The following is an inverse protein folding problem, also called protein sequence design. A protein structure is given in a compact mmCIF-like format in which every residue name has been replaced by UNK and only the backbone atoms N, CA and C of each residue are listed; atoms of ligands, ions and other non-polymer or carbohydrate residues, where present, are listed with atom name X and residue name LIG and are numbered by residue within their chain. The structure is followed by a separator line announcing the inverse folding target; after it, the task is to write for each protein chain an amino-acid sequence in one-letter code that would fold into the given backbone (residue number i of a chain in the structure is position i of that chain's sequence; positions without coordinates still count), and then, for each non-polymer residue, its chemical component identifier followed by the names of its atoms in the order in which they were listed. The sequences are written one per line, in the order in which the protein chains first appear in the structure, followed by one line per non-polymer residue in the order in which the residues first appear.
data_IF_903328339153
#
_entry.id   IF_903328339153
#
_cell.length_a   1.000
_cell.length_b   1.000
_cell.length_c   1.000
_cell.angle_alpha   90.00
_cell.angle_beta   90.00
_cell.angle_gamma   90.00
#
_symmetry.space_group_name_H-M   'P 1'
#
loop_
_entity.id
_entity.type
_entity.pdbx_description
1 polymer ?
#
# COMPACT_ATOMS: atom_id res chain seq x y z
N UNK A 1 1.21 0.36 -22.49
CA UNK A 1 2.04 1.42 -21.87
C UNK A 1 3.47 0.96 -22.50
N UNK A 2 4.20 1.99 -22.63
CA UNK A 2 5.76 1.66 -22.49
C UNK A 2 6.69 1.31 -21.49
N UNK A 3 7.23 1.10 -21.67
CA UNK A 3 8.12 0.62 -20.49
C UNK A 3 8.91 1.77 -20.14
N UNK A 4 8.60 2.75 -20.05
CA UNK A 4 9.41 3.96 -19.17
C UNK A 4 8.08 4.44 -18.57
N UNK A 5 6.55 4.52 -19.22
CA UNK A 5 5.63 4.78 -17.99
C UNK A 5 5.51 3.41 -17.05
N UNK A 6 5.58 2.24 -17.59
CA UNK A 6 5.47 1.47 -16.31
C UNK A 6 6.37 1.47 -15.17
N UNK A 7 7.70 1.98 -15.67
CA UNK A 7 8.70 1.91 -14.52
C UNK A 7 7.84 3.51 -13.53
N UNK A 8 7.77 3.94 -14.39
CA UNK A 8 7.41 5.55 -14.04
C UNK A 8 5.78 4.90 -12.47
N UNK A 9 5.17 4.36 -12.91
CA UNK A 9 3.86 3.74 -12.28
C UNK A 9 4.00 2.91 -11.54
N UNK A 10 5.12 2.14 -11.09
CA UNK A 10 5.92 1.09 -10.39
C UNK A 10 6.18 1.66 -9.22
N UNK A 11 7.29 2.89 -9.69
CA UNK A 11 8.10 4.07 -8.26
C UNK A 11 6.64 4.53 -7.65
N UNK A 12 5.63 5.39 -8.56
CA UNK A 12 4.25 5.71 -7.87
C UNK A 12 3.95 5.33 -7.28
N UNK A 13 3.54 3.99 -7.29
CA UNK A 13 2.61 2.97 -5.76
C UNK A 13 3.51 2.53 -4.82
N UNK A 14 5.17 2.34 -5.03
CA UNK A 14 5.80 2.66 -4.10
C UNK A 14 5.65 3.57 -3.28
N UNK A 15 5.75 4.98 -3.36
CA UNK A 15 5.55 6.27 -2.82
C UNK A 15 4.34 5.85 -2.22
N UNK A 16 2.91 6.01 -2.75
CA UNK A 16 2.07 6.08 -2.28
C UNK A 16 1.56 4.93 -1.01
N UNK A 17 2.53 3.64 -0.85
CA UNK A 17 2.46 2.78 0.07
C UNK A 17 2.95 3.69 1.25
N UNK A 18 4.60 3.81 0.73
CA UNK A 18 4.91 4.87 1.80
C UNK A 18 4.64 5.47 2.41
N UNK A 19 3.99 6.63 1.87
CA UNK A 19 2.86 7.51 2.38
C UNK A 19 1.41 7.16 3.32
N UNK A 20 1.18 6.06 2.90
CA UNK A 20 0.45 5.77 3.79
C UNK A 20 0.74 5.28 5.18
N UNK A 21 1.66 4.36 4.83
CA UNK A 21 2.53 4.04 6.37
C UNK A 21 2.89 5.55 7.23
N UNK A 22 3.58 6.18 6.64
CA UNK A 22 4.21 7.68 7.51
C UNK A 22 2.90 8.36 8.10
N UNK A 23 1.67 8.40 7.16
CA UNK A 23 0.75 9.22 7.75
C UNK A 23 -0.23 8.60 8.77
N UNK A 24 -0.09 7.01 8.63
CA UNK A 24 -0.60 6.84 9.78
C UNK A 24 0.18 6.12 11.12
N UNK A 25 1.50 6.30 10.83
CA UNK A 25 2.51 6.30 12.35
C UNK A 25 1.87 7.32 13.09
N UNK A 26 1.19 8.54 12.70
CA UNK A 26 0.74 9.71 14.16
C UNK A 26 -0.51 8.92 14.71
N UNK A 27 -1.44 8.07 14.15
CA UNK A 27 -2.51 7.56 14.49
C UNK A 27 -2.22 6.93 15.66
N UNK A 28 -1.23 6.05 15.78
CA UNK A 28 -0.79 5.23 17.31
C UNK A 28 -0.25 6.19 18.60
N UNK A 29 -0.19 7.44 18.43
CA UNK A 29 -0.34 7.97 19.52
C UNK A 29 -0.86 9.43 19.93
N UNK A 30 -2.20 9.00 18.76
CA UNK A 30 -3.26 10.09 18.97
C UNK A 30 -4.17 9.86 20.45
N UNK A 31 -4.52 11.13 20.92
CA UNK A 31 -5.46 11.27 22.15
C UNK A 31 -6.48 9.92 22.71
N UNK A 32 -7.02 10.14 21.52
CA UNK A 32 -7.74 8.75 21.57
C UNK A 32 -7.72 7.55 21.92
N UNK A 33 -6.43 7.07 21.16
CA UNK A 33 -6.01 6.02 21.48
C UNK A 33 -4.99 5.52 22.73
N UNK A 34 -4.67 6.74 23.40
CA UNK A 34 -3.80 7.09 24.68
C UNK A 34 -4.50 7.09 25.41
N UNK A 35 -6.04 7.33 25.79
CA UNK A 35 -6.92 7.26 26.44
C UNK A 35 -7.75 6.45 26.64
N UNK A 36 -8.11 5.22 25.54
CA UNK A 36 -8.57 4.18 25.43
C UNK A 36 -8.08 3.22 26.24
N UNK A 37 -9.27 2.06 26.92
CA UNK A 37 -8.73 0.54 27.58
C UNK A 37 -7.55 -0.11 26.79
N UNK A 38 -7.00 -0.80 27.35
CA UNK A 38 -5.70 -2.06 27.35
C UNK A 38 -6.12 -2.60 25.48
N UNK A 39 -7.58 -2.94 25.67
CA UNK A 39 -8.13 -3.53 25.20
C UNK A 39 -8.42 -2.66 23.63
N UNK A 40 -9.32 -2.01 23.93
CA UNK A 40 -9.20 -0.84 23.09
C UNK A 40 -7.88 -0.47 21.98
N UNK A 41 -7.13 -0.02 22.77
CA UNK A 41 -5.55 0.38 22.10
C UNK A 41 -4.85 -0.75 21.66
N UNK A 42 -5.16 -2.07 21.67
CA UNK A 42 -4.63 -3.01 21.48
C UNK A 42 -5.26 -3.43 19.40
N UNK A 43 -6.89 -3.09 19.82
CA UNK A 43 -7.52 -3.33 18.78
C UNK A 43 -6.99 -2.06 17.48
N UNK A 44 -6.90 -0.85 18.05
CA UNK A 44 -6.12 0.66 17.23
C UNK A 44 -4.65 0.17 16.33
N UNK A 45 -4.13 -0.51 17.74
CA UNK A 45 -2.72 -0.60 17.15
C UNK A 45 -2.97 -1.64 16.09
N UNK A 46 -3.73 -2.59 16.16
CA UNK A 46 -3.72 -3.78 15.19
C UNK A 46 -4.17 -3.65 13.73
N UNK A 47 -5.80 -2.46 13.92
CA UNK A 47 -6.15 -1.90 12.57
C UNK A 47 -4.89 -1.19 11.90
N UNK A 48 -3.99 -0.32 12.77
CA UNK A 48 -3.14 0.45 11.76
C UNK A 48 -2.21 -0.65 11.34
N UNK A 49 -1.86 -2.15 12.15
CA UNK A 49 -1.00 -3.22 11.54
C UNK A 49 -1.30 -3.89 9.95
N UNK A 50 -2.21 -4.15 10.60
CA UNK A 50 -2.78 -4.68 9.35
C UNK A 50 -2.96 -3.71 8.04
N UNK A 51 -3.14 -2.49 8.04
CA UNK A 51 -2.89 -1.29 6.94
C UNK A 51 -1.35 -1.23 6.71
N UNK A 52 -0.64 -1.26 7.36
CA UNK A 52 0.72 -1.00 7.15
C UNK A 52 1.22 -2.77 6.58
N UNK A 53 0.63 -3.92 6.70
CA UNK A 53 1.14 -4.89 6.47
C UNK A 53 0.91 -5.15 5.11
N UNK A 54 -0.61 -4.51 4.46
CA UNK A 54 -1.32 -4.81 3.34
C UNK A 54 -0.34 -3.84 2.38
N UNK A 55 0.28 -2.30 3.05
CA UNK A 55 1.12 -1.30 1.90
C UNK A 55 2.64 -1.74 1.81
N UNK A 56 3.44 -2.49 2.99
CA UNK A 56 4.53 -3.26 2.68
C UNK A 56 4.85 -4.11 1.66
N UNK A 57 3.81 -5.17 1.37
CA UNK A 57 3.52 -6.42 0.52
C UNK A 57 3.52 -5.52 -0.70
N UNK A 58 2.34 -4.46 -0.94
CA UNK A 58 2.28 -3.50 -2.74
C UNK A 58 3.46 -3.37 -2.56
N UNK A 59 4.41 -2.13 -1.55
CA UNK A 59 5.50 -1.53 -2.09
C UNK A 59 6.95 -2.64 -2.35
N UNK A 60 6.76 -3.73 -1.75
CA UNK A 60 7.69 -4.93 -1.91
C UNK A 60 7.18 -5.51 -3.67
N UNK A 61 6.44 -5.50 -3.73
CA UNK A 61 6.23 -6.09 -5.26
C UNK A 61 6.22 -5.43 -5.94
N UNK A 62 5.73 -3.78 -5.49
CA UNK A 62 6.06 -2.70 -7.16
C UNK A 62 7.35 -2.37 -6.84
N UNK A 63 8.67 -2.64 -6.14
CA UNK A 63 9.92 -2.36 -6.18
C UNK A 63 10.68 -3.50 -7.13
N UNK A 64 10.03 -4.85 -7.02
CA UNK A 64 10.54 -5.98 -7.31
C UNK A 64 10.50 -6.01 -9.20
N UNK A 65 9.14 -5.77 -9.29
CA UNK A 65 8.55 -5.43 -10.50
C UNK A 65 9.47 -4.28 -11.30
N UNK A 66 9.52 -3.35 -10.66
CA UNK A 66 10.97 -1.74 -11.00
C UNK A 66 12.19 -2.54 -11.71
N UNK A 67 12.60 -3.54 -10.23
CA UNK A 67 13.82 -3.87 -10.82
C UNK A 67 14.12 -4.67 -12.08
N UNK A 68 13.04 -5.56 -12.36
CA UNK A 68 12.69 -6.48 -13.30
C UNK A 68 12.49 -5.52 -15.00
N UNK A 69 12.00 -4.85 -14.67
CA UNK A 69 11.49 -3.67 -15.41
C UNK A 69 12.84 -2.72 -15.88
N UNK A 70 13.67 -2.56 -14.89
CA UNK A 70 15.17 -1.92 -15.21
C UNK A 70 16.27 -2.65 -16.06
N UNK A 71 16.09 -4.21 -15.79
CA UNK A 71 16.97 -5.28 -16.34
C UNK A 71 16.66 -5.02 -18.07
N UNK A 72 15.42 -5.02 -18.22
CA UNK A 72 15.05 -5.23 -19.40
C UNK A 72 15.69 -3.81 -20.96
N UNK A 73 15.82 -4.83 -21.33
CA UNK A 73 16.59 -3.37 -22.88
C UNK A 73 15.86 -3.72 -24.16
N UNK A 74 16.72 -3.46 -24.81
CA UNK A 74 16.83 -3.65 -26.45
C UNK A 74 16.59 -5.01 -27.21
N UNK A 75 17.60 -6.05 -26.32
CA UNK A 75 18.11 -7.01 -26.65
C UNK A 75 16.97 -8.55 -25.71
N UNK A 76 16.00 -7.84 -25.26
CA UNK A 76 15.60 -8.44 -24.76
C UNK A 76 14.35 -8.86 -25.36
N UNK A 77 13.92 -10.46 -25.09
CA UNK A 77 13.26 -11.19 -26.15
C UNK A 77 11.76 -10.42 -26.23
N UNK A 78 10.94 -10.20 -27.08
CA UNK A 78 9.70 -9.92 -27.16
C UNK A 78 8.81 -10.23 -26.51
N UNK A 79 8.78 -11.65 -26.41
CA UNK A 79 7.93 -12.14 -25.26
C UNK A 79 8.10 -11.76 -24.03
N UNK A 80 9.09 -12.11 -23.67
CA UNK A 80 9.69 -11.21 -21.85
C UNK A 80 9.21 -9.92 -22.17
N UNK A 81 9.15 -9.11 -22.89
CA UNK A 81 8.91 -7.53 -22.47
C UNK A 81 7.40 -7.74 -22.63
N UNK A 82 6.59 -8.36 -23.45
CA UNK A 82 5.64 -8.46 -23.40
C UNK A 82 4.74 -8.99 -22.39
N UNK A 83 5.24 -9.70 -21.52
CA UNK A 83 4.69 -10.63 -20.26
C UNK A 83 5.00 -9.43 -19.32
N UNK A 84 6.40 -9.08 -19.48
CA UNK A 84 6.52 -7.68 -17.87
C UNK A 84 5.76 -6.53 -18.51
N UNK A 85 5.47 -6.43 -19.33
CA UNK A 85 4.10 -5.46 -19.64
C UNK A 85 2.94 -5.72 -18.94
N UNK A 86 2.53 -7.15 -19.62
CA UNK A 86 1.17 -7.44 -18.92
C UNK A 86 1.15 -6.93 -17.22
N UNK A 87 2.18 -7.57 -17.13
CA UNK A 87 2.21 -8.33 -15.55
C UNK A 87 2.37 -7.02 -14.62
N UNK A 88 3.08 -6.13 -14.82
CA UNK A 88 2.99 -4.87 -14.69
C UNK A 88 1.99 -3.75 -14.90
N UNK A 89 1.44 -3.98 -15.72
CA UNK A 89 0.32 -3.41 -15.77
C UNK A 89 -1.51 -4.10 -15.05
N UNK A 90 -1.04 -5.02 -14.84
CA UNK A 90 -2.23 -5.64 -14.31
C UNK A 90 -2.19 -5.39 -12.60
N UNK A 91 -0.34 -5.08 -12.00
CA UNK A 91 -0.51 -4.71 -10.83
C UNK A 91 -0.32 -3.43 -10.65
N UNK A 92 -0.22 -2.31 -11.58
CA UNK A 92 -0.68 -1.17 -11.09
C UNK A 92 -2.24 -0.65 -10.96
N UNK A 93 -2.85 -1.59 -12.05
CA UNK A 93 -4.43 -1.53 -11.95
C UNK A 93 -5.29 -1.89 -10.44
N UNK A 94 -4.67 -3.20 -10.13
CA UNK A 94 -4.75 -3.82 -8.95
C UNK A 94 -4.49 -3.38 -7.54
N UNK A 95 -3.00 -2.66 -7.55
CA UNK A 95 -3.05 -2.28 -7.01
C UNK A 95 -3.42 -0.68 -6.32
N UNK A 96 -3.84 -0.06 -7.22
CA UNK A 96 -4.63 1.18 -7.20
C UNK A 96 -5.45 1.51 -6.42
N UNK A 97 -6.28 0.49 -6.44
CA UNK A 97 -7.77 0.04 -6.36
C UNK A 97 -7.85 -0.40 -5.12
N UNK A 98 -6.93 -1.39 -4.60
CA UNK A 98 -6.79 -2.11 -3.28
C UNK A 98 -6.12 -1.35 -2.05
N UNK A 99 -5.45 -0.26 -2.53
CA UNK A 99 -4.78 0.80 -1.83
C UNK A 99 -5.90 1.31 -1.18
N UNK A 100 -6.81 2.22 -2.09
CA UNK A 100 -7.76 2.74 -1.79
C UNK A 100 -8.76 1.99 -0.90
N UNK A 101 -9.21 0.81 -1.60
CA UNK A 101 -10.45 0.05 -0.71
C UNK A 101 -9.65 0.06 1.11
N UNK A 102 -8.26 -0.32 0.84
CA UNK A 102 -7.79 -1.04 2.54
C UNK A 102 -7.89 0.17 2.77
N UNK A 103 -7.64 1.76 2.45
CA UNK A 103 -7.36 2.62 3.06
C UNK A 103 -8.74 2.85 3.62
N UNK A 104 -9.87 3.07 2.79
CA UNK A 104 -11.08 3.34 3.29
C UNK A 104 -11.90 2.10 4.11
N UNK A 105 -11.46 0.71 3.90
CA UNK A 105 -11.82 -0.23 5.28
C UNK A 105 -11.26 -0.11 6.58
N UNK A 106 -9.95 0.77 6.22
CA UNK A 106 -9.27 1.30 7.79
C UNK A 106 -10.17 2.34 8.54
N UNK A 107 -10.17 3.22 7.45
CA UNK A 107 -11.13 4.52 8.30
C UNK A 107 -12.25 4.22 8.64
N UNK A 108 -12.95 3.96 8.01
CA UNK A 108 -14.11 3.07 8.45
C UNK A 108 -14.32 2.09 10.04
N UNK A 109 -13.15 1.44 10.39
CA UNK A 109 -13.05 0.53 11.99
C UNK A 109 -12.43 1.64 12.37
N UNK A 110 -11.25 2.69 11.85
CA UNK A 110 -10.60 3.30 12.90
C UNK A 110 -11.63 4.11 13.76
N UNK A 111 -12.63 4.95 12.82
CA UNK A 111 -13.87 5.89 13.36
C UNK A 111 -14.76 5.28 14.34
N UNK A 112 -15.05 4.09 14.37
CA UNK A 112 -16.13 3.25 14.84
C UNK A 112 -15.02 3.05 16.30
N UNK A 113 -14.00 2.52 15.83
CA UNK A 113 -13.16 2.58 16.95
C UNK A 113 -13.39 3.54 18.36
N UNK A 114 -12.51 4.80 17.83
CA UNK A 114 -12.62 6.55 18.08
C UNK A 114 -14.45 6.39 18.97
N UNK A 115 -15.42 6.37 17.82
CA UNK A 115 -16.67 6.37 18.38
C UNK A 115 -16.66 5.45 20.13
N UNK A 116 -16.76 4.30 19.63
CA UNK A 116 -16.47 3.41 21.57
C UNK A 116 -15.73 4.11 22.47
N UNK A 117 -14.72 4.42 21.82
CA UNK A 117 -13.88 5.19 23.24
C UNK A 117 -13.87 6.46 23.57
N UNK A 118 -15.59 6.96 23.04
CA UNK A 118 -15.84 8.58 23.39
C UNK A 118 -17.30 8.60 23.80
N UNK A 119 -17.97 6.96 23.86
CA UNK A 119 -19.26 6.57 24.34
C UNK A 119 -18.68 6.34 25.71
#
# INVERSE_FOLDING_TARGET
MSIGTIKLSLIGIFILGVIVIISTVKLKTCPGIKKATDDQRRKGIGLIKTLWKNQIIISSMALALYLIAFMVNDKTDAMVLKIISLMSSAFIAVTAFYTVFSYNKFKKNFANLIEEIYK
#
